data_IF_713343474707
#
_entry.id   IF_713343474707
#
_cell.length_a   1.000
_cell.length_b   1.000
_cell.length_c   1.000
_cell.angle_alpha   90.00
_cell.angle_beta   90.00
_cell.angle_gamma   90.00
#
_symmetry.space_group_name_H-M   'P 1'
#
loop_
_entity.id
_entity.type
_entity.pdbx_description
1 polymer ?
#
# COMPACT_ATOMS: atom_id res chain seq x y z
N UNK A 1 -21.92 5.39 10.62
CA UNK A 1 -21.06 6.60 9.91
C UNK A 1 -20.32 6.79 10.61
N UNK A 2 -18.96 7.14 9.23
CA UNK A 2 -17.89 7.63 9.43
C UNK A 2 -17.57 9.04 9.85
N UNK A 3 -17.09 9.34 11.07
CA UNK A 3 -16.34 10.48 11.29
C UNK A 3 -15.22 10.78 10.68
N UNK A 4 -15.26 11.62 9.29
CA UNK A 4 -13.95 11.83 8.00
C UNK A 4 -13.64 12.46 8.91
N UNK A 5 -13.78 13.35 10.06
CA UNK A 5 -12.77 14.50 10.30
C UNK A 5 -11.49 13.98 11.43
N UNK A 6 -12.54 12.76 12.33
CA UNK A 6 -11.86 12.37 13.14
C UNK A 6 -10.78 11.42 12.88
N UNK A 7 -11.50 10.50 11.75
CA UNK A 7 -10.47 9.38 11.32
C UNK A 7 -9.44 9.78 10.42
N UNK A 8 -9.51 10.93 9.63
CA UNK A 8 -8.58 11.10 9.00
C UNK A 8 -6.77 11.13 9.31
N UNK A 9 -6.75 11.92 10.23
CA UNK A 9 -5.69 11.89 10.99
C UNK A 9 -4.72 10.33 11.54
N UNK A 10 -5.76 9.32 11.74
CA UNK A 10 -5.47 8.04 12.00
C UNK A 10 -5.26 7.20 11.00
N UNK A 11 -5.81 7.49 9.94
CA UNK A 11 -5.89 6.81 8.83
C UNK A 11 -4.58 6.98 8.06
N UNK A 12 -3.92 8.18 7.81
CA UNK A 12 -2.95 9.13 8.00
C UNK A 12 -1.91 8.11 8.48
N UNK A 13 -2.04 7.88 9.57
CA UNK A 13 -1.01 7.35 10.54
C UNK A 13 -1.10 5.98 10.42
N UNK A 14 -2.00 5.08 10.32
CA UNK A 14 -2.17 3.61 9.87
C UNK A 14 -1.73 3.04 8.33
N UNK A 15 -1.35 4.09 7.19
CA UNK A 15 -1.19 3.95 6.07
C UNK A 15 0.50 3.98 6.46
N UNK A 16 1.20 5.05 7.12
CA UNK A 16 2.79 5.10 7.34
C UNK A 16 3.21 3.96 8.36
N UNK A 17 2.13 3.65 9.39
CA UNK A 17 2.49 2.38 9.90
C UNK A 17 2.61 0.65 8.89
N UNK A 18 1.27 0.68 7.90
CA UNK A 18 1.44 -0.32 7.43
C UNK A 18 2.74 -0.23 6.38
N UNK A 19 3.17 0.54 5.35
CA UNK A 19 4.05 0.67 4.19
C UNK A 19 5.11 0.61 5.56
N UNK A 20 5.63 0.76 6.72
CA UNK A 20 6.76 0.14 7.09
C UNK A 20 6.70 -1.35 7.61
N UNK A 21 5.46 -1.46 7.86
CA UNK A 21 5.24 -3.18 8.13
C UNK A 21 5.51 -4.04 6.84
N UNK A 22 4.65 -3.47 5.81
CA UNK A 22 5.62 -4.46 4.32
C UNK A 22 7.12 -4.02 4.14
N UNK A 23 7.58 -2.82 4.24
CA UNK A 23 8.57 -2.65 4.24
C UNK A 23 9.90 -4.25 5.16
N UNK A 24 9.48 -3.76 5.86
CA UNK A 24 10.01 -5.36 7.08
C UNK A 24 9.51 -6.59 6.41
N UNK A 25 8.16 -6.92 6.08
CA UNK A 25 7.99 -8.35 5.34
C UNK A 25 8.70 -8.03 4.50
N UNK A 26 8.87 -7.45 3.23
CA UNK A 26 9.89 -7.69 2.23
C UNK A 26 11.44 -8.01 2.86
N UNK A 27 11.82 -7.41 3.86
CA UNK A 27 13.05 -8.00 4.48
C UNK A 27 12.83 -9.07 4.97
N UNK A 28 12.14 -9.75 5.88
CA UNK A 28 12.20 -10.70 6.53
C UNK A 28 11.53 -12.20 5.32
N UNK A 29 11.17 -12.04 3.95
CA UNK A 29 10.42 -13.09 3.22
C UNK A 29 11.44 -12.69 2.20
N UNK A 30 12.44 -13.62 1.80
CA UNK A 30 13.05 -13.48 0.60
C UNK A 30 12.36 -13.80 -0.90
N UNK A 31 10.76 -14.44 -0.54
CA UNK A 31 10.22 -14.85 -1.83
C UNK A 31 9.27 -13.48 -2.14
N UNK A 32 9.19 -12.65 -1.10
CA UNK A 32 7.98 -11.67 -1.65
C UNK A 32 9.19 -10.48 -1.85
N UNK A 33 10.51 -10.32 -2.00
CA UNK A 33 11.52 -9.42 -2.11
C UNK A 33 11.40 -10.35 -3.80
N UNK A 34 11.84 -11.04 -3.80
CA UNK A 34 12.31 -11.97 -5.18
C UNK A 34 11.13 -11.73 -6.13
N UNK A 35 9.93 -11.72 -5.81
CA UNK A 35 8.79 -11.03 -6.89
C UNK A 35 8.80 -9.39 -7.04
N UNK A 36 8.92 -9.02 -6.09
CA UNK A 36 9.04 -7.66 -6.21
C UNK A 36 10.05 -6.81 -6.77
N UNK A 37 11.73 -8.00 -7.10
CA UNK A 37 12.25 -7.89 -8.09
C UNK A 37 12.17 -7.65 -9.45
N UNK A 38 11.64 -9.34 -9.25
CA UNK A 38 11.13 -9.40 -11.11
C UNK A 38 9.78 -8.35 -11.57
N UNK A 39 9.23 -7.88 -10.77
CA UNK A 39 8.27 -7.22 -11.18
C UNK A 39 9.15 -5.87 -11.48
N UNK A 40 9.97 -5.02 -10.31
CA UNK A 40 11.08 -4.22 -10.90
C UNK A 40 11.63 -4.39 -12.44
N UNK A 41 11.97 -5.65 -12.24
CA UNK A 41 13.16 -5.72 -13.72
C UNK A 41 12.10 -4.93 -14.92
N UNK A 42 11.20 -6.02 -14.86
CA UNK A 42 10.09 -5.38 -15.94
C UNK A 42 9.88 -4.18 -16.57
N UNK A 43 9.77 -3.50 -15.41
CA UNK A 43 9.10 -1.58 -15.23
C UNK A 43 10.35 -1.03 -15.89
N UNK A 44 11.63 -1.95 -15.30
CA UNK A 44 13.09 -0.96 -15.30
C UNK A 44 13.10 -1.23 -17.35
N UNK A 45 13.09 -2.44 -17.53
CA UNK A 45 13.32 -3.20 -19.14
C UNK A 45 12.38 -2.10 -19.87
N UNK A 46 11.01 -2.22 -19.61
CA UNK A 46 10.31 -1.25 -20.31
C UNK A 46 10.54 0.33 -20.52
N UNK A 47 11.54 1.07 -19.56
CA UNK A 47 12.09 2.43 -19.44
C UNK A 47 11.20 3.12 -18.58
N UNK A 48 10.33 2.53 -18.13
CA UNK A 48 9.25 3.49 -17.10
C UNK A 48 9.79 3.77 -15.93
N UNK A 49 10.51 3.10 -15.41
CA UNK A 49 11.06 3.68 -14.25
C UNK A 49 12.78 4.18 -14.73
N UNK A 50 13.68 5.40 -14.34
CA UNK A 50 15.15 5.50 -13.82
C UNK A 50 15.55 5.18 -12.20
N UNK A 51 14.64 5.16 -11.61
CA UNK A 51 14.98 4.76 -10.12
C UNK A 51 15.27 3.52 -9.42
N UNK A 52 16.32 3.91 -8.13
CA UNK A 52 16.97 2.36 -8.19
C UNK A 52 15.66 1.88 -7.33
N UNK A 53 15.98 0.44 -7.24
CA UNK A 53 14.83 -0.61 -6.88
C UNK A 53 14.48 -0.54 -5.39
N UNK A 54 15.12 0.24 -3.90
CA UNK A 54 15.14 0.57 -3.14
C UNK A 54 13.89 2.05 -3.16
N UNK A 55 14.29 2.70 -4.06
CA UNK A 55 13.12 4.17 -4.00
C UNK A 55 12.15 3.70 -4.07
N UNK A 56 12.00 2.73 -5.47
CA UNK A 56 10.43 2.07 -6.66
C UNK A 56 10.25 1.40 -5.67
N UNK A 57 10.65 0.59 -4.52
CA UNK A 57 10.02 -0.33 -3.44
C UNK A 57 9.29 0.61 -2.81
N UNK A 58 9.88 0.79 -2.10
CA UNK A 58 9.65 2.44 -0.67
C UNK A 58 7.90 3.30 -1.26
N UNK A 59 8.27 3.68 -2.82
CA UNK A 59 6.94 4.26 -3.36
C UNK A 59 6.16 3.67 -3.98
N UNK A 60 6.25 2.24 -4.26
CA UNK A 60 5.47 0.96 -4.23
C UNK A 60 4.48 0.31 -3.49
N UNK A 61 5.30 0.42 -1.86
CA UNK A 61 4.81 0.17 -0.89
C UNK A 61 3.81 1.21 -0.03
N UNK A 62 4.24 2.56 -0.44
CA UNK A 62 3.30 3.59 -0.07
C UNK A 62 2.06 3.11 -0.85
N UNK A 63 1.96 2.95 -1.96
CA UNK A 63 1.09 2.82 -3.18
C UNK A 63 -0.33 1.77 -2.18
N UNK A 64 0.19 0.56 -2.06
CA UNK A 64 -0.21 -0.54 -1.63
C UNK A 64 -0.94 -0.67 -0.26
N UNK A 65 -0.18 0.54 0.68
CA UNK A 65 -0.61 0.74 2.22
C UNK A 65 -1.79 1.59 2.07
N UNK A 66 -2.08 2.50 0.86
CA UNK A 66 -2.79 3.32 0.95
C UNK A 66 -4.00 2.74 -0.10
N UNK A 67 -3.44 2.18 -0.79
CA UNK A 67 -4.83 1.19 -1.40
C UNK A 67 -5.52 0.05 -0.32
N UNK A 68 -4.80 -0.41 0.22
CA UNK A 68 -4.87 -1.45 1.66
C UNK A 68 -5.93 -0.57 2.54
N UNK A 69 -5.99 0.50 2.72
CA UNK A 69 -6.81 1.71 3.81
C UNK A 69 -7.82 2.00 2.98
N UNK A 70 -7.56 2.04 2.07
CA UNK A 70 -8.81 3.11 0.90
C UNK A 70 -9.45 1.79 0.80
N UNK A 71 -9.58 0.39 0.77
CA UNK A 71 -10.24 -0.74 0.36
C UNK A 71 -11.20 -0.91 1.62
N UNK A 72 -10.70 -0.72 2.90
CA UNK A 72 -11.43 -1.01 4.08
C UNK A 72 -12.08 0.16 4.45
N UNK A 73 -11.60 1.33 3.81
CA UNK A 73 -12.92 2.94 4.22
C UNK A 73 -14.20 2.51 3.03
N UNK A 74 -13.77 2.21 2.30
CA UNK A 74 -14.87 2.19 1.06
C UNK A 74 -15.39 0.86 1.23
N UNK A 75 -14.85 -0.33 1.83
CA UNK A 75 -15.91 -1.25 2.56
C UNK A 75 -17.22 -1.18 3.43
N UNK A 76 -16.31 -0.36 4.49
CA UNK A 76 -16.78 0.11 5.61
C UNK A 76 -17.65 1.59 5.30
N UNK A 77 -18.07 1.92 3.96
CA UNK A 77 -18.64 3.11 3.73
C UNK A 77 -19.58 2.28 3.02
N UNK A 78 -19.63 1.20 2.50
CA UNK A 78 -21.03 0.54 1.52
C UNK A 78 -21.84 0.03 3.08
N UNK A 79 -20.86 -0.54 4.09
CA UNK A 79 -22.20 -1.00 5.12
C UNK A 79 -22.86 0.22 5.68
N UNK A 80 -21.75 1.09 5.98
CA UNK A 80 -22.63 2.47 6.69
C UNK A 80 -23.82 2.59 5.44
N UNK A 81 -23.63 2.71 4.22
CA UNK A 81 -25.01 3.04 3.47
C UNK A 81 -25.84 1.89 2.97
N UNK A 82 -25.74 0.77 3.81
CA UNK A 82 -26.83 -0.77 3.57
C UNK A 82 -26.82 -0.73 1.55
N UNK A 83 -25.30 -0.42 1.28
CA UNK A 83 -25.27 -0.72 0.04
C UNK A 83 -24.86 -2.40 -0.06
N UNK A 84 -24.37 -3.07 1.19
CA UNK A 84 -23.54 -4.35 1.45
C UNK A 84 -23.96 -4.80 2.96
N UNK A 85 -23.72 -6.19 2.73
CA UNK A 85 -24.11 -6.52 4.28
C UNK A 85 -22.84 -7.00 5.04
#
# INVERSE_FOLDING_TARGET
MIDIKALLPELRKLVAELADDLLKRVGDNAGINAGLKEAYEQIEKGGRTAQAYEVWLEDYLDQVAVAWVLSCVFVRFMEDNDLID
#
